data_IF_515919948807
#
_entry.id   IF_515919948807
#
_cell.length_a   1.000
_cell.length_b   1.000
_cell.length_c   1.000
_cell.angle_alpha   90.00
_cell.angle_beta   90.00
_cell.angle_gamma   90.00
#
_symmetry.space_group_name_H-M   'P 1'
#
loop_
_entity.id
_entity.type
_entity.pdbx_description
1 polymer ?
#
# COMPACT_ATOMS: atom_id res chain seq x y z
N UNK A 1 -18.92 1.59 -11.69
CA UNK A 1 -18.00 2.26 -11.04
C UNK A 1 -18.18 0.85 -9.75
N UNK A 2 -19.21 0.59 -8.84
CA UNK A 2 -19.27 -0.58 -7.62
C UNK A 2 -18.48 -1.36 -7.77
N UNK A 3 -18.57 -2.42 -8.60
CA UNK A 3 -18.27 -3.45 -9.55
C UNK A 3 -17.28 -3.49 -9.40
N UNK A 4 -16.56 -2.17 -10.46
CA UNK A 4 -14.50 -1.95 -10.20
C UNK A 4 -14.04 -2.03 -8.76
N UNK A 5 -14.91 -1.52 -7.92
CA UNK A 5 -14.61 -1.08 -6.62
C UNK A 5 -14.03 -2.16 -5.68
N UNK A 6 -15.30 -3.02 -5.84
CA UNK A 6 -15.44 -3.87 -5.16
C UNK A 6 -14.48 -5.49 -5.69
N UNK A 7 -14.37 -5.18 -6.67
CA UNK A 7 -13.65 -6.61 -7.47
C UNK A 7 -11.88 -5.84 -7.66
N UNK A 8 -11.63 -4.63 -7.09
CA UNK A 8 -10.51 -4.20 -6.52
C UNK A 8 -9.91 -4.71 -5.52
N UNK A 9 -11.00 -4.44 -4.56
CA UNK A 9 -10.61 -4.49 -2.99
C UNK A 9 -10.85 -5.86 -2.61
N UNK A 10 -11.91 -6.63 -3.25
CA UNK A 10 -11.80 -7.92 -2.80
C UNK A 10 -10.09 -8.97 -3.14
N UNK A 11 -9.36 -8.63 -4.38
CA UNK A 11 -8.25 -8.85 -4.90
C UNK A 11 -7.47 -8.04 -3.44
N UNK A 12 -6.86 -6.77 -3.73
CA UNK A 12 -5.92 -6.24 -3.22
C UNK A 12 -6.00 -5.89 -1.94
N UNK A 13 -7.19 -5.61 -1.01
CA UNK A 13 -7.25 -6.01 0.53
C UNK A 13 -7.87 -6.67 1.08
N UNK A 14 -9.01 -7.04 0.99
CA UNK A 14 -9.74 -8.09 1.49
C UNK A 14 -8.68 -10.20 1.22
N UNK A 15 -8.76 -9.86 0.47
CA UNK A 15 -8.45 -11.46 -0.09
C UNK A 15 -6.67 -11.64 0.24
N UNK A 16 -5.86 -10.16 0.61
CA UNK A 16 -4.92 -10.09 0.93
C UNK A 16 -4.82 -10.37 2.95
N UNK A 17 -5.55 -9.59 3.06
CA UNK A 17 -6.06 -9.96 4.47
C UNK A 17 -6.37 -11.54 5.03
N UNK A 18 -6.96 -12.02 4.57
CA UNK A 18 -7.77 -13.35 4.16
C UNK A 18 -6.57 -14.50 4.50
N UNK A 19 -5.11 -14.22 2.94
CA UNK A 19 -4.22 -15.10 2.83
C UNK A 19 -3.21 -14.47 4.37
N UNK A 20 -3.32 -13.53 4.56
CA UNK A 20 -2.38 -13.15 5.55
C UNK A 20 -2.82 -13.72 6.96
N UNK A 21 -3.62 -13.86 6.99
CA UNK A 21 -4.48 -14.44 8.16
C UNK A 21 -4.40 -16.22 8.67
N UNK A 22 -4.55 -16.76 7.00
CA UNK A 22 -4.62 -18.22 7.12
C UNK A 22 -3.23 -18.64 7.55
N UNK A 23 -2.14 -18.00 6.83
CA UNK A 23 -0.68 -17.77 6.65
C UNK A 23 0.00 -17.88 8.20
N UNK A 24 -1.06 -17.29 9.05
CA UNK A 24 -0.09 -16.15 10.39
C UNK A 24 0.70 -17.36 11.24
N UNK A 25 0.00 -18.61 11.54
CA UNK A 25 0.41 -19.24 12.35
C UNK A 25 1.86 -20.17 11.54
N UNK A 26 1.62 -20.11 10.44
CA UNK A 26 3.04 -20.67 9.93
C UNK A 26 4.09 -19.59 9.77
N UNK A 27 3.40 -18.79 9.40
CA UNK A 27 4.65 -17.10 9.84
C UNK A 27 5.36 -17.46 10.97
N UNK A 28 4.81 -17.23 11.81
CA UNK A 28 5.03 -17.49 13.70
C UNK A 28 6.23 -18.75 13.47
N UNK A 29 6.02 -19.77 13.32
CA UNK A 29 6.92 -21.18 13.49
C UNK A 29 8.15 -20.91 12.48
N UNK A 30 7.84 -19.63 11.56
CA UNK A 30 9.03 -19.78 11.08
C UNK A 30 10.56 -19.58 11.44
N UNK A 31 12.02 -19.36 11.01
CA UNK A 31 13.02 -19.26 11.88
C UNK A 31 13.40 -17.93 11.51
N UNK A 32 12.70 -17.17 10.33
CA UNK A 32 13.02 -15.92 10.14
C UNK A 32 11.59 -14.89 9.18
N UNK A 33 10.91 -15.05 10.01
CA UNK A 33 9.39 -14.90 9.91
C UNK A 33 9.62 -13.38 9.08
N UNK A 34 9.36 -13.32 7.97
CA UNK A 34 8.95 -11.98 7.11
C UNK A 34 7.90 -11.99 6.33
N UNK A 35 7.17 -10.24 6.64
CA UNK A 35 5.66 -10.21 5.84
C UNK A 35 5.78 -9.00 5.02
N UNK A 36 5.51 -8.88 3.83
CA UNK A 36 5.85 -8.22 2.64
C UNK A 36 4.36 -7.86 2.30
N UNK A 37 4.60 -6.75 2.06
CA UNK A 37 2.93 -6.26 1.91
C UNK A 37 3.30 -5.48 -0.04
N UNK A 38 2.82 -5.61 -0.96
CA UNK A 38 3.49 -4.91 -2.02
C UNK A 38 2.26 -4.16 -2.27
N UNK A 39 2.89 -2.72 -2.08
CA UNK A 39 1.94 -1.48 -1.80
C UNK A 39 2.33 -0.76 -2.93
N UNK A 40 2.12 0.66 -3.11
CA UNK A 40 2.24 1.80 -4.33
C UNK A 40 3.00 2.92 -3.81
N UNK A 41 3.51 3.66 -4.33
CA UNK A 41 3.58 5.29 -4.40
C UNK A 41 2.66 5.81 -4.26
N UNK A 42 1.61 5.53 -5.24
CA UNK A 42 0.14 6.15 -5.52
C UNK A 42 -0.82 6.12 -3.93
N UNK A 43 -0.49 5.49 -2.70
CA UNK A 43 -1.61 5.26 -2.01
C UNK A 43 -1.06 6.02 -0.51
N UNK A 44 -0.41 7.27 -0.80
CA UNK A 44 0.35 8.07 -0.14
C UNK A 44 -0.92 8.87 -0.06
N UNK A 45 -1.52 9.58 0.88
CA UNK A 45 -2.14 10.21 1.53
C UNK A 45 -1.89 11.58 1.14
N UNK A 46 -0.49 11.95 1.86
CA UNK A 46 0.24 13.40 1.75
C UNK A 46 0.70 13.40 0.65
N UNK A 47 0.95 12.81 -0.72
CA UNK A 47 1.33 12.87 -1.23
C UNK A 47 0.34 13.58 -2.27
N UNK A 48 -0.71 12.75 -2.15
CA UNK A 48 -2.54 12.84 -3.12
C UNK A 48 -2.66 14.55 -2.53
N UNK A 49 -2.69 14.95 -1.22
CA UNK A 49 -3.15 16.17 -0.55
C UNK A 49 -2.55 17.06 -1.38
N UNK A 50 -1.18 16.93 -1.42
CA UNK A 50 -0.10 17.81 -1.50
C UNK A 50 -0.38 18.12 -3.43
N UNK A 51 -1.18 17.55 -4.07
CA UNK A 51 -1.45 17.90 -5.68
C UNK A 51 -1.11 16.95 -6.16
N UNK A 52 -0.26 15.76 -6.07
CA UNK A 52 0.40 14.60 -6.71
C UNK A 52 -0.51 14.08 -7.79
N UNK A 53 -1.17 14.45 -9.26
CA UNK A 53 -1.83 13.85 -9.84
C UNK A 53 -0.72 13.73 -10.72
N UNK A 54 -0.81 13.12 -11.35
CA UNK A 54 0.48 12.50 -12.53
C UNK A 54 0.06 13.30 -13.76
N UNK A 55 1.43 14.10 -14.03
CA UNK A 55 0.78 15.71 -14.13
C UNK A 55 0.15 16.04 -15.95
N UNK A 56 -0.85 15.59 -16.09
CA UNK A 56 -1.13 15.52 -17.35
C UNK A 56 -2.54 16.13 -17.66
N UNK A 57 -3.18 16.78 -16.61
CA UNK A 57 -4.10 17.61 -17.01
C UNK A 57 -4.44 18.72 -15.71
N UNK A 58 -5.13 19.91 -15.91
CA UNK A 58 -5.71 20.62 -15.48
C UNK A 58 -6.93 20.37 -15.33
N UNK A 59 -8.01 20.24 -14.32
CA UNK A 59 -9.46 19.88 -14.19
C UNK A 59 -10.04 21.15 -14.27
N UNK A 60 -10.83 20.97 -15.14
CA UNK A 60 -11.73 22.37 -15.13
C UNK A 60 -12.85 22.40 -13.68
N UNK A 61 -13.54 23.53 -14.08
CA UNK A 61 -14.41 23.64 -12.65
C UNK A 61 -15.53 22.86 -13.25
N UNK A 62 -16.39 22.30 -11.62
CA UNK A 62 -17.67 21.81 -12.25
C UNK A 62 -17.54 20.31 -11.52
N UNK A 63 -18.74 19.73 -11.59
CA UNK A 63 -18.63 18.33 -11.01
C UNK A 63 -19.22 17.54 -12.60
N UNK A 64 -18.49 16.39 -12.48
CA UNK A 64 -18.79 15.49 -14.15
C UNK A 64 -17.41 16.32 -14.91
N UNK A 65 -16.19 15.74 -14.86
CA UNK A 65 -15.00 15.92 -15.72
C UNK A 65 -15.57 15.17 -17.30
N UNK A 66 -15.30 16.11 -18.47
CA UNK A 66 -15.47 15.72 -19.51
C UNK A 66 -14.57 14.37 -19.75
N UNK A 67 -14.97 13.07 -20.70
CA UNK A 67 -14.66 12.37 -20.96
C UNK A 67 -13.03 12.34 -21.31
N UNK A 68 -12.91 13.34 -21.82
CA UNK A 68 -11.39 13.86 -22.71
C UNK A 68 -10.27 14.03 -21.17
N UNK A 69 -10.56 14.51 -20.26
CA UNK A 69 -9.65 14.77 -19.13
C UNK A 69 -9.15 12.93 -18.82
N UNK A 70 -7.82 12.49 -18.55
CA UNK A 70 -7.77 11.50 -18.39
C UNK A 70 -8.17 11.22 -17.21
N UNK A 71 -8.99 9.81 -17.10
CA UNK A 71 -9.75 9.42 -16.39
C UNK A 71 -8.72 9.00 -14.80
N UNK A 72 -9.18 9.60 -13.72
CA UNK A 72 -8.22 9.99 -12.75
C UNK A 72 -7.81 8.52 -12.25
N UNK A 73 -6.63 8.55 -12.34
CA UNK A 73 -5.92 7.76 -12.21
C UNK A 73 -6.00 6.16 -11.32
N UNK A 74 -6.96 5.11 -11.90
CA UNK A 74 -7.58 4.70 -11.02
C UNK A 74 -8.03 4.70 -9.20
N UNK A 75 -9.21 5.18 -8.95
CA UNK A 75 -9.56 5.88 -8.14
C UNK A 75 -9.53 4.53 -7.34
N UNK A 76 -10.40 3.44 -7.78
CA UNK A 76 -10.43 2.31 -7.11
C UNK A 76 -8.61 1.70 -6.74
N UNK A 77 -8.23 1.44 -7.57
CA UNK A 77 -6.46 1.17 -7.33
C UNK A 77 -6.11 1.91 -6.24
N UNK A 78 -6.24 3.14 -6.41
CA UNK A 78 -5.27 4.04 -5.74
C UNK A 78 -5.95 3.97 -3.88
N UNK A 79 -6.79 3.93 -3.76
CA UNK A 79 -7.97 3.63 -2.37
C UNK A 79 -7.68 2.30 -1.81
N UNK A 80 -7.81 1.24 -2.81
CA UNK A 80 -7.42 0.03 -2.37
C UNK A 80 -5.87 -0.22 -1.34
N UNK A 81 -5.22 0.10 -2.59
CA UNK A 81 -3.38 0.12 -2.26
C UNK A 81 -3.05 1.13 -0.49
N UNK A 82 -3.97 1.85 -0.59
CA UNK A 82 -4.01 2.77 0.81
C UNK A 82 -4.56 2.15 1.59
N UNK A 83 -5.57 1.42 1.75
CA UNK A 83 -6.65 0.58 2.60
C UNK A 83 -5.61 -0.37 2.76
N UNK A 84 -4.49 -1.28 1.80
CA UNK A 84 -3.71 -2.12 2.12
C UNK A 84 -2.46 -1.92 2.82
N UNK A 85 -1.88 -0.75 2.97
CA UNK A 85 -1.04 0.10 3.71
C UNK A 85 -1.61 0.35 5.18
N UNK A 86 -2.77 0.60 5.40
CA UNK A 86 -3.41 0.12 7.14
C UNK A 86 -3.38 -1.17 7.48
N UNK A 87 -3.90 -2.35 6.32
CA UNK A 87 -4.16 -3.70 6.69
C UNK A 87 -2.46 -3.87 7.45
N UNK A 88 -1.00 -3.69 6.48
CA UNK A 88 -0.19 -3.47 7.10
C UNK A 88 0.07 -3.35 8.07
N UNK A 89 -0.12 -2.18 8.26
CA UNK A 89 0.52 -1.19 9.89
C UNK A 89 -0.42 -2.22 10.87
N UNK A 90 -1.49 -2.72 10.59
CA UNK A 90 -2.38 -3.43 11.49
C UNK A 90 -1.73 -4.90 11.65
N UNK A 91 -1.20 -5.39 10.88
CA UNK A 91 -0.40 -6.49 11.17
C UNK A 91 0.85 -6.49 11.39
N UNK A 92 1.69 -5.12 11.44
CA UNK A 92 2.99 -5.18 12.18
C UNK A 92 2.13 -5.27 13.58
N UNK A 93 1.51 -4.13 13.87
CA UNK A 93 1.31 -4.10 15.58
C UNK A 93 0.79 -5.20 15.84
N UNK A 94 0.46 -6.35 14.87
CA UNK A 94 -0.23 -7.64 15.40
C UNK A 94 0.81 -8.57 15.88
N UNK A 95 1.90 -8.86 15.14
CA UNK A 95 3.06 -9.56 15.24
C UNK A 95 4.19 -8.45 15.92
N UNK A 96 4.45 -7.97 15.93
CA UNK A 96 5.75 -7.22 16.96
C UNK A 96 6.28 -8.08 17.75
N UNK A 97 5.40 -8.75 18.15
CA UNK A 97 5.74 -9.75 19.79
C UNK A 97 6.57 -10.94 19.35
N UNK A 98 6.05 -11.49 18.04
CA UNK A 98 6.44 -12.38 17.89
C UNK A 98 7.80 -12.19 16.96
N UNK A 99 8.35 -11.12 17.05
CA UNK A 99 9.68 -11.07 16.03
C UNK A 99 9.38 -11.00 14.41
N UNK A 100 8.30 -11.28 13.73
CA UNK A 100 7.89 -11.44 12.72
C UNK A 100 8.30 -9.36 11.87
N UNK A 101 9.31 -9.77 11.07
CA UNK A 101 9.95 -8.43 10.39
C UNK A 101 8.91 -8.06 9.61
N UNK A 102 8.03 -6.95 9.16
CA UNK A 102 7.14 -6.77 8.67
C UNK A 102 7.31 -5.04 7.86
N UNK A 103 7.30 -5.37 6.26
CA UNK A 103 7.53 -4.43 5.91
C UNK A 103 6.43 -3.40 4.36
N UNK A 104 6.32 -2.14 4.07
CA UNK A 104 5.62 -1.90 2.71
C UNK A 104 7.17 -1.63 1.79
N UNK A 105 6.27 -2.49 0.87
CA UNK A 105 7.27 -2.72 -0.79
C UNK A 105 6.59 -2.03 -1.76
N UNK A 106 6.64 -0.63 -1.99
CA UNK A 106 6.15 -0.23 -3.18
C UNK A 106 6.78 -0.54 -4.83
N UNK A 107 6.53 -1.35 -5.95
CA UNK A 107 7.24 -1.76 -6.55
C UNK A 107 8.34 -0.91 -7.22
N UNK A 108 8.10 0.41 -7.00
CA UNK A 108 9.12 1.49 -7.15
C UNK A 108 10.22 1.24 -6.46
N UNK A 109 10.17 0.56 -5.21
CA UNK A 109 11.23 0.72 -4.47
C UNK A 109 11.75 -0.77 -4.16
N UNK A 110 12.71 -1.15 -4.80
CA UNK A 110 13.13 -2.72 -4.67
C UNK A 110 14.64 -2.28 -4.33
N UNK A 111 15.33 -2.15 -2.82
CA UNK A 111 16.17 -2.44 -2.24
C UNK A 111 17.17 -3.38 -2.58
N UNK A 112 18.21 -3.10 -3.55
CA UNK A 112 19.49 -4.19 -3.92
C UNK A 112 19.63 -5.16 -2.56
N UNK A 113 19.33 -4.97 -1.04
CA UNK A 113 20.16 -5.22 0.49
C UNK A 113 18.65 -5.42 1.19
N UNK A 114 18.15 -5.99 0.90
CA UNK A 114 16.99 -6.96 1.65
C UNK A 114 17.57 -8.12 2.46
N UNK A 115 18.66 -8.83 2.27
CA UNK A 115 19.55 -9.85 2.86
C UNK A 115 20.27 -9.15 4.47
N UNK A 116 20.31 -7.79 4.20
CA UNK A 116 20.95 -7.98 5.38
C UNK A 116 20.09 -7.01 6.91
N UNK A 117 20.21 -7.94 7.99
CA UNK A 117 19.39 -7.29 9.21
C UNK A 117 19.50 -5.80 9.39
N UNK A 118 18.74 -5.16 9.39
CA UNK A 118 18.07 -3.83 9.72
C UNK A 118 16.96 -4.16 11.06
N UNK A 119 17.70 -3.63 12.37
CA UNK A 119 16.56 -3.05 13.62
C UNK A 119 16.47 -1.57 13.38
N UNK A 120 16.61 -1.06 12.41
CA UNK A 120 16.09 0.77 12.34
C UNK A 120 14.13 0.62 12.33
N UNK A 121 13.77 1.91 13.15
CA UNK A 121 12.31 1.84 13.17
C UNK A 121 12.06 2.25 11.72
N UNK A 122 10.68 2.36 11.81
CA UNK A 122 9.89 2.35 10.30
C UNK A 122 10.26 4.31 10.50
N UNK A 123 10.89 4.26 9.30
CA UNK A 123 11.07 6.02 8.96
C UNK A 123 10.07 6.65 7.88
N UNK A 124 8.72 6.62 8.64
CA UNK A 124 8.10 7.19 7.64
C UNK A 124 8.93 8.46 7.02
N UNK A 125 8.84 8.40 5.71
CA UNK A 125 9.44 8.69 4.24
C UNK A 125 9.73 10.43 5.08
N UNK A 126 10.16 11.09 5.96
CA UNK A 126 10.15 12.46 5.68
C UNK A 126 10.94 13.14 4.35
N UNK A 127 10.58 13.16 3.57
CA UNK A 127 11.26 14.35 2.34
C UNK A 127 10.95 15.77 3.12
N UNK A 128 12.19 15.90 3.97
CA UNK A 128 12.76 17.35 4.32
C UNK A 128 14.40 17.30 3.08
N UNK A 129 13.61 18.38 2.16
CA UNK A 129 15.37 19.15 1.96
C UNK A 129 15.91 18.70 1.42
#
# INVERSE_FOLDING_TARGET
MRAIFNRTYDGNVSGTHVLTYSLALLLIKSTDPRLIFVTSSLSTLSRLSGGFIPGWTTWPPGWRKPPTCPSPTPIAYRTSKAALNMIMLNWHWILREDDVKSLPCPPDCLPRDWASDRSEPLQLLDHRG
#
